data_IF_820725488884
#
_entry.id   IF_820725488884
#
_cell.length_a   1.000
_cell.length_b   1.000
_cell.length_c   1.000
_cell.angle_alpha   90.00
_cell.angle_beta   90.00
_cell.angle_gamma   90.00
#
_symmetry.space_group_name_H-M   'P 1'
#
loop_
_entity.id
_entity.type
_entity.pdbx_description
1 polymer ?
#
# COMPACT_ATOMS: atom_id res chain seq x y z
N UNK A 1 13.03 -3.27 0.21
CA UNK A 1 12.12 -2.10 0.07
C UNK A 1 11.24 -1.94 -1.65
N UNK A 2 11.63 -1.93 -2.90
CA UNK A 2 10.71 -1.68 -3.80
C UNK A 2 10.13 -3.73 -3.96
N UNK A 3 10.89 -4.22 -3.73
CA UNK A 3 10.17 -5.66 -4.34
C UNK A 3 9.07 -6.19 -3.29
N UNK A 4 9.48 -5.82 -1.76
CA UNK A 4 7.99 -5.77 -0.67
C UNK A 4 7.06 -5.12 -1.27
N UNK A 5 6.90 -4.10 -1.77
CA UNK A 5 6.00 -3.21 -2.07
C UNK A 5 5.44 -3.64 -3.43
N UNK A 6 6.16 -4.28 -4.48
CA UNK A 6 5.36 -5.29 -5.48
C UNK A 6 4.55 -7.06 -4.92
N UNK A 7 5.53 -7.65 -3.82
CA UNK A 7 4.62 -8.51 -3.46
C UNK A 7 3.68 -8.12 -2.42
N UNK A 8 3.37 -6.67 -1.64
CA UNK A 8 2.15 -6.63 -1.24
C UNK A 8 0.89 -6.57 -1.97
N UNK A 9 0.92 -5.75 -3.42
CA UNK A 9 0.30 -5.89 -4.43
C UNK A 9 -0.18 -6.84 -4.73
N UNK A 10 0.45 -8.14 -5.52
CA UNK A 10 0.11 -9.64 -5.48
C UNK A 10 -0.89 -10.28 -4.43
N UNK A 11 -0.59 -9.61 -3.38
CA UNK A 11 -1.05 -10.33 -2.09
C UNK A 11 -2.26 -10.07 -2.05
N UNK A 12 -2.97 -8.80 -1.97
CA UNK A 12 -3.74 -7.33 -2.11
C UNK A 12 -5.15 -8.16 -3.18
N UNK A 13 -4.68 -8.54 -3.96
CA UNK A 13 -5.46 -9.05 -5.76
C UNK A 13 -5.60 -10.41 -5.21
N UNK A 14 -5.00 -10.99 -4.76
CA UNK A 14 -5.28 -12.49 -4.13
C UNK A 14 -6.19 -12.55 -3.44
N UNK A 15 -6.37 -11.94 -2.16
CA UNK A 15 -7.61 -11.85 -1.01
C UNK A 15 -8.60 -11.35 -1.41
N UNK A 16 -8.28 -10.08 -2.41
CA UNK A 16 -9.45 -9.57 -3.51
C UNK A 16 -10.48 -10.45 -3.90
N UNK A 17 -9.54 -11.56 -4.57
CA UNK A 17 -10.31 -12.39 -5.74
C UNK A 17 -11.15 -13.59 -4.91
N UNK A 18 -10.20 -13.83 -3.94
CA UNK A 18 -11.11 -14.82 -3.21
C UNK A 18 -12.13 -13.85 -2.02
N UNK A 19 -12.54 -13.39 -1.74
CA UNK A 19 -13.10 -12.38 -0.69
C UNK A 19 -14.59 -11.50 -1.56
N UNK A 20 -13.98 -10.59 -2.50
CA UNK A 20 -14.55 -9.65 -2.85
C UNK A 20 -14.02 -9.24 -4.07
N UNK A 21 -14.37 -10.34 -5.61
CA UNK A 21 -13.65 -10.66 -6.69
C UNK A 21 -14.02 -9.15 -7.54
N UNK A 22 -15.41 -8.25 -7.17
CA UNK A 22 -15.80 -6.69 -7.86
C UNK A 22 -14.93 -5.76 -7.53
N UNK A 23 -14.04 -6.09 -6.29
CA UNK A 23 -13.09 -4.74 -5.91
C UNK A 23 -11.75 -4.81 -6.69
N UNK A 24 -11.20 -6.04 -7.37
CA UNK A 24 -10.04 -6.19 -8.57
C UNK A 24 -9.82 -5.43 -8.86
N UNK A 25 -10.74 -5.16 -10.09
CA UNK A 25 -10.44 -4.28 -11.24
C UNK A 25 -10.34 -2.98 -10.90
N UNK A 26 -11.10 -2.13 -9.70
CA UNK A 26 -11.06 -0.77 -8.73
C UNK A 26 -9.91 -0.96 -8.46
N UNK A 27 -9.10 -1.79 -7.39
CA UNK A 27 -7.77 -1.74 -6.96
C UNK A 27 -6.65 -1.95 -8.05
N UNK A 28 -6.44 -3.05 -9.19
CA UNK A 28 -5.45 -2.70 -9.80
C UNK A 28 -5.22 -1.64 -10.91
N UNK A 29 -5.98 -0.63 -11.19
CA UNK A 29 -6.84 0.40 -11.96
C UNK A 29 -6.05 1.75 -10.83
N UNK A 30 -6.50 2.17 -9.64
CA UNK A 30 -6.26 2.81 -9.05
C UNK A 30 -4.76 2.46 -8.14
N UNK A 31 -4.72 1.64 -8.13
CA UNK A 31 -3.34 1.00 -7.69
C UNK A 31 -2.25 1.61 -8.69
N UNK A 32 -2.49 1.09 -9.93
CA UNK A 32 -1.30 1.58 -10.97
C UNK A 32 -1.13 2.87 -10.90
N UNK A 33 -2.18 3.24 -11.10
CA UNK A 33 -2.05 5.29 -10.50
C UNK A 33 -1.11 5.50 -10.08
N UNK A 34 -1.00 5.32 -8.61
CA UNK A 34 -0.67 5.42 -7.17
C UNK A 34 0.66 5.10 -7.19
N UNK A 35 0.96 3.93 -7.77
CA UNK A 35 2.21 2.94 -7.98
C UNK A 35 3.05 4.46 -9.23
N UNK A 36 2.44 5.10 -9.99
CA UNK A 36 2.97 5.80 -10.71
C UNK A 36 3.63 6.83 -9.90
N UNK A 37 2.84 7.42 -9.45
CA UNK A 37 3.04 8.81 -8.41
C UNK A 37 4.17 8.24 -7.55
N UNK A 38 3.97 7.13 -6.70
CA UNK A 38 5.23 6.50 -6.23
C UNK A 38 6.21 6.28 -6.41
N UNK A 39 6.28 5.92 -7.83
CA UNK A 39 7.86 5.96 -8.22
C UNK A 39 8.37 7.21 -8.75
N UNK A 40 7.60 8.28 -9.25
CA UNK A 40 8.24 9.22 -9.26
C UNK A 40 8.82 10.14 -7.94
N UNK A 41 8.30 9.79 -7.05
CA UNK A 41 8.73 10.57 -5.62
C UNK A 41 9.67 9.55 -5.18
N UNK A 42 9.77 8.32 -5.17
CA UNK A 42 10.08 7.28 -4.52
C UNK A 42 11.19 7.11 -3.69
N UNK A 43 12.23 8.35 -3.80
CA UNK A 43 13.28 9.01 -2.87
C UNK A 43 12.50 9.49 -1.64
N UNK A 44 11.33 10.11 -1.53
CA UNK A 44 10.84 11.08 -0.51
C UNK A 44 9.92 10.28 0.38
N UNK A 45 9.49 9.38 0.26
CA UNK A 45 8.42 8.02 0.12
C UNK A 45 9.62 7.49 1.33
N UNK A 46 8.73 6.91 2.63
CA UNK A 46 9.90 5.96 3.44
C UNK A 46 8.95 5.00 3.32
N UNK A 47 9.64 3.82 3.35
CA UNK A 47 8.70 2.14 3.47
C UNK A 47 8.96 1.94 4.72
N UNK A 48 7.35 1.36 5.34
CA UNK A 48 7.38 0.51 6.58
C UNK A 48 6.77 -0.40 6.14
N UNK A 49 7.48 -1.58 7.38
CA UNK A 49 7.00 -2.77 6.91
C UNK A 49 5.91 -3.36 8.72
N UNK A 50 4.73 -4.00 8.37
CA UNK A 50 4.18 -4.41 10.04
C UNK A 50 4.83 -4.84 10.86
N UNK A 51 4.83 -5.17 11.85
CA UNK A 51 5.81 -5.60 13.21
C UNK A 51 6.54 -6.88 13.11
N UNK A 52 5.78 -8.08 12.45
CA UNK A 52 5.99 -8.95 12.30
C UNK A 52 6.74 -9.16 10.83
N UNK A 53 7.08 -8.04 10.45
CA UNK A 53 8.30 -7.81 9.03
C UNK A 53 8.12 -8.64 8.37
N UNK A 54 6.78 -9.27 7.98
CA UNK A 54 6.50 -9.66 6.43
C UNK A 54 6.58 -9.44 5.63
N UNK A 55 8.24 -10.24 4.33
CA UNK A 55 8.29 -9.33 3.05
C UNK A 55 7.15 -9.46 2.45
N UNK A 56 6.11 -10.35 2.53
CA UNK A 56 4.60 -10.33 1.89
C UNK A 56 3.57 -9.19 2.39
N UNK A 57 3.77 -8.82 3.54
CA UNK A 57 3.03 -7.86 3.91
C UNK A 57 2.68 -6.16 3.20
N UNK A 58 1.79 -6.06 3.90
CA UNK A 58 1.44 -4.62 2.97
C UNK A 58 2.94 -3.44 3.69
N UNK A 59 2.83 -3.07 2.69
CA UNK A 59 3.91 -1.71 2.92
C UNK A 59 2.84 -0.22 3.24
N UNK A 60 3.59 0.45 4.37
CA UNK A 60 3.13 1.19 4.64
C UNK A 60 4.22 2.81 3.77
N UNK A 61 3.43 4.11 3.39
CA UNK A 61 4.21 4.52 2.75
C UNK A 61 4.48 5.79 3.57
N UNK A 62 5.28 6.36 4.31
CA UNK A 62 5.37 7.67 5.15
C UNK A 62 5.79 8.92 4.17
N UNK A 63 5.14 9.87 4.16
CA UNK A 63 5.37 11.37 3.01
C UNK A 63 5.25 12.50 4.29
N UNK A 64 5.74 13.42 3.91
CA UNK A 64 5.61 14.82 4.86
C UNK A 64 4.26 15.75 3.57
N UNK A 65 3.53 16.15 4.33
CA UNK A 65 2.81 17.12 3.80
C UNK A 65 3.30 18.56 2.74
N UNK A 66 2.76 19.09 2.43
CA UNK A 66 3.47 20.70 1.59
C UNK A 66 4.41 21.30 2.69
N UNK A 67 4.01 21.09 3.71
CA UNK A 67 4.81 21.78 5.00
C UNK A 67 6.19 21.26 5.39
N UNK A 68 6.01 19.96 4.91
CA UNK A 68 7.62 19.15 5.27
C UNK A 68 7.53 18.82 6.66
N UNK A 69 6.67 18.76 7.19
CA UNK A 69 6.73 18.80 8.89
C UNK A 69 5.92 17.56 9.12
N UNK A 70 4.46 17.60 8.72
CA UNK A 70 3.19 17.16 9.55
C UNK A 70 3.58 16.17 8.16
N UNK A 71 3.83 14.38 9.42
CA UNK A 71 4.11 12.74 8.45
C UNK A 71 1.83 12.43 7.92
N UNK A 72 2.28 11.78 6.78
CA UNK A 72 1.41 11.46 7.09
C UNK A 72 1.40 9.44 6.26
N UNK A 73 0.75 8.82 6.58
CA UNK A 73 1.15 7.19 6.16
C UNK A 73 -0.43 7.26 5.06
N UNK A 74 0.08 6.52 4.29
CA UNK A 74 -1.06 5.97 2.82
C UNK A 74 -0.40 4.23 3.22
N UNK A 75 -2.08 4.18 3.51
CA UNK A 75 -1.86 2.37 3.29
C UNK A 75 -3.29 2.25 2.44
N UNK A 76 -3.42 0.92 1.37
CA UNK A 76 -4.35 0.66 1.14
C UNK A 76 -5.37 -0.20 1.72
N UNK A 77 -6.67 0.69 1.53
CA UNK A 77 -7.80 0.12 2.42
C UNK A 77 -8.34 -1.48 2.00
N UNK A 78 -8.05 -1.66 0.88
CA UNK A 78 -8.09 -3.16 0.34
C UNK A 78 -7.33 -3.88 0.80
N UNK A 79 -6.49 -3.63 1.76
CA UNK A 79 -5.25 -4.72 2.02
C UNK A 79 -5.32 -4.56 3.76
N UNK A 80 -6.17 -4.02 4.29
CA UNK A 80 -6.41 -3.41 5.47
C UNK A 80 -8.16 -4.31 5.86
N UNK A 81 -8.12 -4.92 7.21
CA UNK A 81 -9.20 -5.50 7.87
C UNK A 81 -9.49 -4.15 8.98
N UNK A 82 -10.71 -3.91 9.14
CA UNK A 82 -10.56 -3.18 10.15
C UNK A 82 -11.94 -4.00 11.56
N UNK A 83 -11.10 -3.60 12.69
CA UNK A 83 -11.15 -4.74 13.63
C UNK A 83 -12.15 -3.47 14.59
N UNK A 84 -13.12 -3.95 15.17
CA UNK A 84 -14.19 -2.80 16.67
C UNK A 84 -13.60 -3.54 17.57
N UNK A 85 -12.66 -2.74 18.37
CA UNK A 85 -12.52 -3.11 19.92
C UNK A 85 -13.82 -2.58 20.67
#
# INVERSE_FOLDING_TARGET
PPASFFFSFSRIKARLEETKPERVKPFMTGAAEQVKHILGNFKNYQFFVGENMNPDGMVGLLDFREDGVTPYMIFFKDGLEMEKC
#
